data_IF_870628743762
#
_entry.id   IF_870628743762
#
_cell.length_a   1.000
_cell.length_b   1.000
_cell.length_c   1.000
_cell.angle_alpha   90.00
_cell.angle_beta   90.00
_cell.angle_gamma   90.00
#
_symmetry.space_group_name_H-M   'P 1'
#
loop_
_entity.id
_entity.type
_entity.pdbx_description
1 polymer ?
#
# COMPACT_ATOMS: atom_id res chain seq x y z
N UNK A 1 -34.23 7.36 13.79
CA UNK A 1 -34.16 7.55 12.44
C UNK A 1 -32.81 8.40 12.07
N UNK A 2 -32.35 9.73 12.23
CA UNK A 2 -31.00 10.31 11.93
C UNK A 2 -29.68 9.67 12.35
N UNK A 3 -29.70 9.23 13.57
CA UNK A 3 -28.73 8.17 14.07
C UNK A 3 -28.72 7.04 12.94
N UNK A 4 -29.69 5.97 13.36
CA UNK A 4 -29.66 5.14 13.06
C UNK A 4 -29.50 4.98 11.19
N UNK A 5 -29.99 6.05 10.43
CA UNK A 5 -29.22 6.20 8.99
C UNK A 5 -28.23 6.73 8.75
N UNK A 6 -27.16 7.25 9.87
CA UNK A 6 -25.55 7.73 9.86
C UNK A 6 -25.13 6.53 10.26
N UNK A 7 -25.40 5.47 11.21
CA UNK A 7 -24.49 4.36 11.29
C UNK A 7 -24.68 3.64 10.20
N UNK A 8 -26.08 3.29 9.54
CA UNK A 8 -26.04 1.96 8.05
C UNK A 8 -25.03 3.19 6.81
N UNK A 9 -24.85 3.86 6.83
CA UNK A 9 -23.46 5.05 5.63
C UNK A 9 -22.67 4.69 6.36
N UNK A 10 -21.65 4.70 7.42
CA UNK A 10 -20.86 4.47 7.85
C UNK A 10 -20.18 2.70 7.70
N UNK A 11 -21.66 1.80 8.01
CA UNK A 11 -21.22 0.41 8.01
C UNK A 11 -20.74 0.28 5.87
N UNK A 12 -21.62 1.30 5.49
CA UNK A 12 -21.74 0.60 3.94
C UNK A 12 -20.60 1.44 3.51
N UNK A 13 -19.80 2.26 3.89
CA UNK A 13 -18.28 2.87 3.20
C UNK A 13 -17.55 2.30 3.66
N UNK A 14 -17.16 1.53 5.24
CA UNK A 14 -16.31 0.67 5.48
C UNK A 14 -16.39 -0.46 4.78
N UNK A 15 -17.44 -1.13 4.31
CA UNK A 15 -17.36 -2.18 3.52
C UNK A 15 -17.45 -2.18 2.28
N UNK A 16 -17.00 -1.51 1.47
CA UNK A 16 -16.80 -0.78 0.54
C UNK A 16 -15.10 -0.22 0.10
N UNK A 17 -14.85 0.32 1.38
CA UNK A 17 -12.99 0.23 1.58
C UNK A 17 -12.61 -0.71 1.83
N UNK A 18 -13.42 -2.23 2.33
CA UNK A 18 -12.76 -3.59 2.21
C UNK A 18 -12.78 -4.48 1.44
N UNK A 19 -14.16 -4.15 0.56
CA UNK A 19 -13.71 -4.92 -0.69
C UNK A 19 -13.18 -4.11 -1.81
N UNK A 20 -12.81 -3.13 -1.81
CA UNK A 20 -11.92 -2.16 -2.68
C UNK A 20 -10.56 -2.63 -2.74
N UNK A 21 -10.43 -2.55 -1.26
CA UNK A 21 -8.99 -3.56 -0.93
C UNK A 21 -8.63 -4.69 -1.24
N UNK A 22 -9.45 -5.29 -0.99
CA UNK A 22 -9.51 -6.47 -1.31
C UNK A 22 -9.56 -7.19 -2.80
N UNK A 23 -10.22 -5.96 -3.70
CA UNK A 23 -10.03 -6.09 -4.90
C UNK A 23 -8.49 -5.51 -5.62
N UNK A 24 -8.01 -4.72 -4.95
CA UNK A 24 -6.68 -3.93 -5.24
C UNK A 24 -5.29 -4.72 -5.14
N UNK A 25 -5.82 -5.37 -3.86
CA UNK A 25 -4.71 -6.07 -3.39
C UNK A 25 -4.35 -7.78 -4.26
N UNK A 26 -5.73 -8.49 -4.43
CA UNK A 26 -5.83 -9.93 -5.60
C UNK A 26 -5.26 -9.28 -6.58
N UNK A 27 -5.79 -8.76 -7.45
CA UNK A 27 -5.43 -8.19 -8.94
C UNK A 27 -3.70 -7.34 -8.75
N UNK A 28 -3.41 -6.98 -7.59
CA UNK A 28 -2.19 -6.75 -7.68
C UNK A 28 -1.10 -7.69 -7.00
N UNK A 29 -1.85 -8.88 -6.50
CA UNK A 29 -0.70 -9.94 -6.51
C UNK A 29 -1.07 -10.84 -7.66
N UNK A 30 -1.96 -11.44 -8.29
CA UNK A 30 -1.88 -11.65 -9.68
C UNK A 30 -1.00 -11.16 -10.49
N UNK A 31 -0.98 -10.00 -10.51
CA UNK A 31 -0.27 -8.94 -11.59
C UNK A 31 1.12 -9.06 -11.69
N UNK A 32 1.73 -9.06 -9.71
CA UNK A 32 2.79 -9.64 -9.54
C UNK A 32 3.38 -10.74 -9.70
N UNK A 33 2.57 -11.66 -9.16
CA UNK A 33 3.17 -13.37 -8.96
C UNK A 33 3.37 -13.74 -11.06
N UNK A 34 1.91 -13.73 -11.43
CA UNK A 34 1.90 -13.87 -13.07
C UNK A 34 1.57 -12.54 -13.91
N UNK A 35 2.47 -12.16 -14.43
CA UNK A 35 2.46 -10.94 -15.38
C UNK A 35 2.17 -11.18 -16.78
N UNK A 36 2.78 -12.26 -17.34
CA UNK A 36 2.46 -12.88 -18.44
C UNK A 36 0.80 -13.29 -18.54
N UNK A 37 0.43 -13.66 -17.39
CA UNK A 37 -1.49 -14.39 -17.36
C UNK A 37 -2.58 -12.93 -17.13
N UNK A 38 -1.64 -11.91 -16.61
CA UNK A 38 -2.50 -10.97 -16.35
C UNK A 38 -2.79 -9.62 -17.79
N UNK A 39 -1.31 -10.06 -18.13
CA UNK A 39 -1.33 -8.80 -18.85
C UNK A 39 -1.89 -9.80 -20.58
N UNK A 40 -1.88 -10.60 -20.68
CA UNK A 40 -3.37 -11.82 -21.70
C UNK A 40 -4.50 -11.02 -21.08
N UNK A 41 -4.73 -11.50 -20.43
CA UNK A 41 -6.18 -11.00 -19.82
C UNK A 41 -6.91 -9.67 -19.72
N UNK A 42 -5.43 -8.75 -19.68
CA UNK A 42 -5.85 -7.26 -20.01
C UNK A 42 -5.88 -6.94 -21.25
N UNK A 43 -5.91 -8.09 -22.29
CA UNK A 43 -5.48 -7.39 -23.50
C UNK A 43 -4.46 -6.77 -23.54
N UNK A 44 -3.24 -6.68 -22.64
CA UNK A 44 -2.25 -5.79 -22.95
C UNK A 44 -0.94 -6.32 -23.55
N UNK A 45 0.03 -5.78 -23.94
CA UNK A 45 1.59 -6.27 -24.03
C UNK A 45 2.15 -6.46 -22.95
N UNK A 46 3.37 -7.84 -22.96
CA UNK A 46 3.68 -8.47 -21.62
C UNK A 46 5.06 -7.05 -21.51
N UNK A 47 5.03 -6.50 -20.90
CA UNK A 47 6.02 -6.17 -19.99
C UNK A 47 6.70 -6.16 -18.61
N UNK A 48 7.14 -7.48 -18.33
CA UNK A 48 6.90 -8.23 -17.15
C UNK A 48 7.79 -6.95 -16.31
N UNK A 49 8.60 -6.63 -16.41
CA UNK A 49 9.02 -5.74 -15.26
C UNK A 49 8.23 -4.44 -14.67
N UNK A 50 7.30 -3.74 -15.76
CA UNK A 50 6.58 -2.52 -15.86
C UNK A 50 5.50 -3.48 -14.84
N UNK A 51 4.90 -4.28 -15.19
CA UNK A 51 3.53 -4.66 -14.54
C UNK A 51 4.20 -5.04 -13.77
N UNK A 52 5.24 -5.90 -13.33
CA UNK A 52 5.13 -6.01 -11.57
C UNK A 52 5.34 -4.44 -11.11
N UNK A 53 6.14 -3.70 -11.24
CA UNK A 53 5.64 -2.64 -11.00
C UNK A 53 4.90 -1.50 -10.40
N UNK A 54 3.63 -1.82 -11.21
CA UNK A 54 2.52 -1.21 -11.26
C UNK A 54 1.51 -2.18 -10.23
N UNK A 55 2.11 -3.45 -9.63
CA UNK A 55 1.20 -4.27 -9.09
C UNK A 55 1.71 -3.95 -8.34
N UNK A 56 2.63 -3.99 -7.39
CA UNK A 56 3.24 -3.29 -5.69
C UNK A 56 3.21 -2.28 -5.50
N UNK A 57 2.44 -0.85 -6.18
CA UNK A 57 1.82 0.04 -6.13
C UNK A 57 0.32 -0.50 -5.98
N UNK A 58 -0.40 -1.14 -6.72
CA UNK A 58 -1.84 -1.66 -6.30
C UNK A 58 -1.92 -1.92 -5.01
N UNK A 59 -1.33 -3.65 -5.33
CA UNK A 59 -0.90 -4.28 -3.87
C UNK A 59 -1.42 -2.99 -2.19
N UNK A 60 -0.50 -1.97 -3.09
CA UNK A 60 -0.14 -1.16 -1.40
C UNK A 60 -0.91 -0.04 -1.50
N UNK A 61 -1.68 0.88 -2.20
CA UNK A 61 -3.00 0.83 -2.06
C UNK A 61 -4.15 0.38 -1.55
N UNK A 62 -4.32 -0.71 -2.06
CA UNK A 62 -5.27 -1.98 -0.88
C UNK A 62 -4.67 -1.70 0.32
N UNK A 63 -4.05 -1.96 0.80
CA UNK A 63 -2.87 -2.13 2.33
C UNK A 63 -3.28 -0.73 2.75
N UNK A 64 -3.06 0.45 2.35
CA UNK A 64 -3.15 1.50 3.21
C UNK A 64 -4.78 2.03 3.29
N UNK A 65 -5.87 1.22 2.46
CA UNK A 65 -7.29 1.70 2.52
C UNK A 65 -7.39 0.71 3.97
N UNK A 66 -7.43 -0.46 3.87
CA UNK A 66 -7.14 -1.50 5.48
C UNK A 66 -6.20 -0.57 6.65
N UNK A 67 -5.21 0.15 6.43
CA UNK A 67 -4.61 1.11 7.34
C UNK A 67 -5.77 2.12 7.66
N UNK A 68 -6.07 2.62 6.49
CA UNK A 68 -7.36 3.91 7.08
C UNK A 68 -8.39 3.40 7.66
N UNK A 69 -8.93 1.88 7.56
CA UNK A 69 -10.12 1.29 8.59
C UNK A 69 -9.62 1.20 9.67
N UNK A 70 -7.82 1.29 10.23
CA UNK A 70 -7.34 0.53 11.19
C UNK A 70 -6.97 1.97 12.23
N UNK A 71 -6.16 2.64 11.29
CA UNK A 71 -5.56 3.82 12.31
C UNK A 71 -6.21 5.43 11.49
N UNK A 72 -6.45 6.23 12.86
CA UNK A 72 -7.06 7.43 12.73
C UNK A 72 -6.20 8.63 12.39
N UNK A 73 -4.87 8.82 12.18
CA UNK A 73 -3.70 9.49 11.80
C UNK A 73 -3.93 9.19 9.99
N UNK A 74 -4.12 10.29 9.96
CA UNK A 74 -3.78 10.50 7.76
C UNK A 74 -1.90 10.22 7.83
N UNK A 75 -1.56 10.90 8.38
CA UNK A 75 0.16 11.01 8.38
C UNK A 75 0.80 9.60 8.53
N UNK A 76 -0.17 9.17 9.43
CA UNK A 76 0.67 7.61 9.97
C UNK A 76 0.22 6.35 8.86
N UNK A 77 -0.70 6.36 7.97
CA UNK A 77 -1.77 5.59 7.23
C UNK A 77 -1.10 6.02 5.71
N UNK A 78 -0.84 6.81 5.35
CA UNK A 78 0.51 7.67 3.90
C UNK A 78 1.48 7.11 4.17
N UNK A 79 2.34 7.52 5.54
CA UNK A 79 3.81 7.42 5.50
C UNK A 79 4.03 5.72 5.92
N UNK A 80 3.08 4.47 6.41
CA UNK A 80 3.39 3.05 6.10
C UNK A 80 2.98 2.62 4.61
N UNK A 81 2.20 3.28 4.20
CA UNK A 81 1.61 3.37 2.88
C UNK A 81 3.10 3.54 1.70
N UNK A 82 3.52 4.68 1.63
CA UNK A 82 5.09 4.71 1.01
C UNK A 82 5.52 4.30 1.66
N UNK A 83 6.16 3.95 3.09
CA UNK A 83 7.02 2.56 2.99
C UNK A 83 6.85 1.46 2.51
N UNK A 84 6.14 0.96 2.42
CA UNK A 84 5.73 -0.39 1.97
C UNK A 84 5.78 0.00 0.67
N UNK A 85 5.22 0.72 -0.47
CA UNK A 85 5.19 0.64 -1.57
C UNK A 85 6.78 0.55 -2.13
N UNK A 86 7.40 1.94 -1.73
CA UNK A 86 8.80 1.67 -1.46
C UNK A 86 9.32 0.43 -1.39
N UNK A 87 9.46 -0.21 -0.56
CA UNK A 87 9.72 -1.33 -0.06
C UNK A 87 9.53 -2.65 -0.83
N UNK A 88 8.56 -2.90 -1.46
CA UNK A 88 8.09 -3.51 -2.33
C UNK A 88 8.38 -3.25 -3.67
N UNK A 89 8.56 -2.18 -4.00
CA UNK A 89 9.13 -1.68 -5.60
C UNK A 89 10.57 -1.96 -5.42
N UNK A 90 11.64 -1.61 -4.06
CA UNK A 90 12.87 -2.17 -3.88
C UNK A 90 13.20 -3.77 -4.37
N UNK A 91 12.42 -4.34 -3.27
CA UNK A 91 12.13 -6.14 -3.54
C UNK A 91 12.19 -6.47 -4.83
N UNK A 92 11.23 -5.82 -6.06
CA UNK A 92 10.35 -5.84 -7.33
C UNK A 92 11.79 -5.22 -8.08
N UNK A 93 12.31 -4.20 -7.62
CA UNK A 93 13.48 -4.23 -8.75
C UNK A 93 14.45 -4.97 -8.59
N UNK A 94 14.71 -5.29 -7.04
CA UNK A 94 15.90 -6.76 -7.32
C UNK A 94 15.50 -7.92 -7.78
N UNK A 95 14.27 -8.13 -7.98
CA UNK A 95 14.42 -9.81 -8.42
C UNK A 95 14.32 -9.44 -9.97
N UNK A 96 13.98 -8.08 -10.26
CA UNK A 96 14.02 -8.07 -11.67
C UNK A 96 15.28 -7.68 -12.84
N UNK A 97 15.98 -7.48 -11.75
CA UNK A 97 17.59 -7.16 -12.06
C UNK A 97 17.70 -7.95 -13.74
N UNK A 98 17.42 -8.85 -13.99
CA UNK A 98 17.43 -9.73 -15.26
C UNK A 98 16.66 -9.60 -16.59
N UNK A 99 15.27 -9.05 -16.27
CA UNK A 99 14.20 -7.97 -16.95
C UNK A 99 14.27 -6.53 -16.79
N UNK A 100 14.63 -5.80 -16.06
CA UNK A 100 14.21 -4.57 -16.16
C UNK A 100 14.81 -3.76 -15.56
N UNK A 101 15.01 -2.43 -15.58
CA UNK A 101 15.53 -1.63 -14.21
C UNK A 101 16.91 -1.46 -14.29
N UNK A 102 17.68 -0.67 -13.53
CA UNK A 102 18.87 -0.03 -13.48
C UNK A 102 19.08 -0.76 -11.66
N UNK A 103 20.99 -0.80 -11.53
CA UNK A 103 21.24 -1.79 -10.79
C UNK A 103 20.88 -0.94 -9.83
N UNK A 104 20.71 0.18 -9.32
CA UNK A 104 20.63 1.74 -8.42
C UNK A 104 19.60 1.42 -7.71
N UNK A 105 18.39 1.24 -8.76
CA UNK A 105 17.06 1.57 -8.77
C UNK A 105 16.75 0.54 -7.12
N UNK A 106 16.85 -0.35 -6.79
CA UNK A 106 16.31 -1.22 -5.61
C UNK A 106 17.38 -0.65 -4.10
N UNK A 107 18.64 -0.11 -4.31
CA UNK A 107 18.80 0.21 -3.16
C UNK A 107 18.19 1.99 -2.82
N UNK A 108 18.32 2.56 -4.18
CA UNK A 108 17.81 4.05 -3.91
C UNK A 108 16.29 4.05 -3.25
N UNK A 109 15.73 3.03 -4.02
CA UNK A 109 13.75 2.65 -3.54
C UNK A 109 14.08 2.54 -2.01
N UNK A 110 14.77 1.46 -1.72
CA UNK A 110 15.37 0.55 0.11
C UNK A 110 15.22 2.45 0.67
N UNK A 111 16.61 2.92 0.66
CA UNK A 111 16.67 4.01 1.36
C UNK A 111 15.68 5.08 0.97
N UNK A 112 14.86 5.22 0.15
CA UNK A 112 13.37 6.42 0.31
C UNK A 112 12.42 5.84 1.29
N UNK A 113 12.29 4.12 1.15
CA UNK A 113 11.49 3.41 2.07
C UNK A 113 11.93 3.33 3.21
N UNK A 114 13.25 3.33 4.00
CA UNK A 114 13.70 3.49 5.34
C UNK A 114 13.43 4.91 5.94
N UNK A 115 13.32 6.10 4.97
CA UNK A 115 13.32 7.45 5.30
C UNK A 115 11.52 7.39 5.99
N UNK A 116 10.84 6.69 4.66
CA UNK A 116 9.51 6.81 5.09
C UNK A 116 9.13 5.75 6.51
N UNK A 117 9.82 4.98 6.57
CA UNK A 117 9.50 3.92 8.15
C UNK A 117 10.60 4.81 9.31
N UNK A 118 11.40 6.01 9.23
CA UNK A 118 11.63 6.50 10.28
C UNK A 118 11.22 7.66 10.79
N UNK A 119 10.53 8.31 9.40
CA UNK A 119 9.43 9.18 9.72
C UNK A 119 7.66 8.73 10.45
N UNK A 120 7.48 7.38 10.30
CA UNK A 120 6.09 6.94 10.55
C UNK A 120 6.55 6.61 11.98
N UNK A 121 8.15 5.54 12.40
CA UNK A 121 8.26 5.86 13.73
C UNK A 121 7.83 6.84 14.39
N UNK A 122 8.44 7.67 14.00
CA UNK A 122 8.62 9.24 15.22
C UNK A 122 7.33 9.80 15.20
N UNK A 123 6.25 9.39 13.99
CA UNK A 123 4.55 9.75 14.60
C UNK A 123 4.15 8.67 14.95
N UNK A 124 4.37 7.45 15.29
CA UNK A 124 3.63 6.92 15.86
C UNK A 124 4.15 6.81 17.55
N UNK A 125 5.58 6.93 17.46
CA UNK A 125 5.84 7.52 18.93
C UNK A 125 5.27 8.90 19.60
N UNK A 126 5.10 9.94 18.72
CA UNK A 126 4.60 11.37 18.82
C UNK A 126 2.79 10.97 19.45
N UNK A 127 2.31 9.92 18.31
CA UNK A 127 0.91 9.54 19.07
C UNK A 127 0.71 8.74 20.23
N UNK A 128 1.47 8.05 20.79
CA UNK A 128 1.56 7.22 21.56
C UNK A 128 1.71 8.19 23.33
N UNK A 129 3.03 9.38 23.21
CA UNK A 129 3.26 10.19 24.19
C UNK A 129 1.53 10.67 24.51
N UNK A 130 1.36 11.09 23.40
CA UNK A 130 -0.20 12.16 23.28
C UNK A 130 -1.07 11.60 24.36
N UNK A 131 -1.18 10.16 23.35
CA UNK A 131 -2.37 9.27 24.74
C UNK A 131 -2.14 9.25 26.06
N UNK A 132 -0.82 9.09 26.45
CA UNK A 132 -0.60 9.02 28.02
C UNK A 132 -0.85 10.26 28.37
N UNK A 133 -0.97 11.41 28.13
CA UNK A 133 -0.97 12.35 28.77
C UNK A 133 -2.38 13.27 28.71
N UNK A 134 -3.32 12.05 27.88
CA UNK A 134 -4.24 12.29 27.68
C UNK A 134 -5.74 11.51 28.66
N UNK A 135 -4.74 10.77 29.73
CA UNK A 135 -5.73 10.08 30.31
C UNK A 135 -5.16 10.53 31.99
N UNK A 136 -6.45 10.78 32.55
CA UNK A 136 -6.55 11.53 33.86
C UNK A 136 -5.94 10.53 35.12
#
# INVERSE_FOLDING_TARGET
>A
MRRESAAGADIAVRAVVAGAAAFMVGIGCWAWWSPQAFARWAHWPVHVHFIRDGAVFQITIGLMMLFALRWRDVLAVVLAGFTLANGLHALNHFLDLHVGGRAADPWILLGVAALGLAAWGARMRRLRVRRRHRRP
#
